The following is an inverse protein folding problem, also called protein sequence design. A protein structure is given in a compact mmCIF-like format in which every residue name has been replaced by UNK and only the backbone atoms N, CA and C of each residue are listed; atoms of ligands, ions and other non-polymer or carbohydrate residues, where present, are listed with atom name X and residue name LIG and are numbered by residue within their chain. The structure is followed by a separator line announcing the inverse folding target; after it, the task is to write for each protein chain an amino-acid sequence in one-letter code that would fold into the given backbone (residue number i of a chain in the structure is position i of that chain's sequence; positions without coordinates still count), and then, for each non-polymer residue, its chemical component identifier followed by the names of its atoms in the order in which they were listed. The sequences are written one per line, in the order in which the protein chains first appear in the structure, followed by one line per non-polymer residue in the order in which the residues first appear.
data_IF_700667607496
#
_entry.id   IF_700667607496
#
_cell.length_a   1.000
_cell.length_b   1.000
_cell.length_c   1.000
_cell.angle_alpha   90.00
_cell.angle_beta   90.00
_cell.angle_gamma   90.00
#
_symmetry.space_group_name_H-M   'P 1'
#
loop_
_entity.id
_entity.type
_entity.pdbx_description
1 polymer ?
#
# COMPACT_ATOMS: atom_id res chain seq x y z
N UNK A 1 31.93 -0.11 20.77
CA UNK A 1 30.62 1.00 20.19
C UNK A 1 30.83 0.86 18.67
N UNK A 2 32.30 0.51 18.35
CA UNK A 2 32.28 0.41 16.65
C UNK A 2 31.61 -1.14 16.26
N UNK A 3 31.34 -1.92 17.11
CA UNK A 3 30.89 -3.38 16.39
C UNK A 3 29.39 -3.50 15.88
N UNK A 4 28.85 -2.36 16.83
CA UNK A 4 27.05 -2.63 16.26
C UNK A 4 26.69 -1.94 15.29
N UNK A 5 27.35 -1.28 14.85
CA UNK A 5 26.86 -0.48 13.45
C UNK A 5 27.48 -0.56 12.26
N UNK A 6 28.57 -2.00 12.34
CA UNK A 6 28.90 -2.74 11.28
C UNK A 6 28.56 -4.19 11.54
N UNK A 7 27.56 -3.88 11.44
CA UNK A 7 26.36 -5.49 10.95
C UNK A 7 24.88 -5.01 10.61
N UNK A 8 24.28 -3.82 10.95
CA UNK A 8 23.12 -3.02 10.32
C UNK A 8 23.12 -2.87 8.70
N UNK A 9 24.51 -2.44 8.41
CA UNK A 9 24.25 -2.49 6.77
C UNK A 9 24.69 -3.45 6.14
N UNK A 10 25.26 -4.29 6.81
CA UNK A 10 24.60 -5.77 6.04
C UNK A 10 23.67 -6.79 6.16
N UNK A 11 22.82 -6.36 7.08
CA UNK A 11 21.36 -6.90 7.61
C UNK A 11 20.53 -6.27 6.21
N UNK A 12 20.35 -4.40 5.85
CA UNK A 12 19.64 -3.93 4.79
C UNK A 12 20.35 -4.56 3.47
N UNK A 13 21.70 -4.58 3.45
CA UNK A 13 21.75 -5.29 2.24
C UNK A 13 21.69 -6.64 1.74
N UNK A 14 21.66 -7.49 2.74
CA UNK A 14 21.15 -8.37 2.92
C UNK A 14 19.62 -8.91 2.57
N UNK A 15 18.78 -8.10 3.18
CA UNK A 15 17.74 -7.79 2.97
C UNK A 15 17.61 -7.57 1.58
N UNK A 16 17.63 -6.39 1.16
CA UNK A 16 17.86 -5.84 -0.43
C UNK A 16 18.00 -6.93 -1.54
N UNK A 17 19.12 -7.50 -1.53
CA UNK A 17 19.84 -9.06 -1.77
C UNK A 17 18.87 -10.32 -1.64
N UNK A 18 18.22 -10.46 -0.76
CA UNK A 18 17.31 -11.77 -0.89
C UNK A 18 15.84 -11.00 -1.19
N UNK A 19 15.71 -9.99 -1.44
CA UNK A 19 14.27 -9.37 -2.08
C UNK A 19 14.24 -9.29 -3.24
N UNK A 20 15.58 -8.70 -4.05
CA UNK A 20 15.45 -8.74 -5.70
C UNK A 20 15.55 -10.38 -5.98
N UNK A 21 16.25 -11.87 -4.73
CA UNK A 21 15.83 -12.55 -5.44
C UNK A 21 14.59 -13.38 -5.26
N UNK A 22 13.94 -12.68 -3.86
CA UNK A 22 12.55 -12.77 -3.58
C UNK A 22 11.41 -11.79 -3.75
N UNK A 23 10.59 -11.33 -4.55
CA UNK A 23 10.19 -10.44 -4.79
C UNK A 23 9.12 -10.29 -3.93
N UNK A 24 8.61 -11.25 -3.70
CA UNK A 24 7.43 -12.29 -3.05
C UNK A 24 7.32 -11.18 -1.52
N UNK A 25 8.79 -10.88 -1.01
CA UNK A 25 9.23 -9.99 0.27
C UNK A 25 8.40 -8.76 0.39
N UNK A 26 8.12 -8.46 -0.70
CA UNK A 26 7.88 -7.08 -0.46
C UNK A 26 6.04 -7.46 -0.66
N UNK A 27 5.29 -8.49 -0.86
CA UNK A 27 3.91 -8.60 -0.69
C UNK A 27 3.59 -9.64 0.67
N UNK A 28 3.32 -8.81 1.77
CA UNK A 28 3.31 -9.64 2.74
C UNK A 28 2.51 -10.12 2.96
N UNK A 29 1.15 -10.14 2.23
CA UNK A 29 -0.11 -10.97 2.57
C UNK A 29 0.46 -12.27 1.79
N UNK A 30 1.66 -12.67 1.11
CA UNK A 30 2.00 -13.74 0.84
C UNK A 30 2.68 -15.04 1.50
N UNK A 31 2.65 -14.26 2.81
CA UNK A 31 3.14 -14.89 3.91
C UNK A 31 2.48 -15.12 5.12
N UNK A 32 2.30 -16.03 5.92
CA UNK A 32 1.84 -16.44 7.24
C UNK A 32 2.39 -15.08 8.42
N UNK A 33 1.42 -14.98 9.47
CA UNK A 33 1.33 -13.81 9.95
C UNK A 33 2.55 -13.44 11.05
N UNK A 34 2.68 -14.83 11.71
CA UNK A 34 4.21 -14.73 12.53
C UNK A 34 5.58 -14.51 11.60
N UNK A 35 5.58 -14.62 10.32
CA UNK A 35 6.41 -14.28 9.57
C UNK A 35 6.77 -13.14 9.37
N UNK A 36 5.60 -12.44 8.53
CA UNK A 36 5.79 -10.87 8.21
C UNK A 36 5.73 -10.30 10.05
N UNK A 37 5.65 -10.53 11.22
CA UNK A 37 5.53 -9.99 12.33
C UNK A 37 7.15 -10.13 12.61
N UNK A 38 8.05 -11.17 12.39
CA UNK A 38 9.35 -10.95 11.91
C UNK A 38 10.14 -10.30 11.48
N UNK A 39 9.24 -9.87 10.24
CA UNK A 39 10.12 -8.99 8.94
C UNK A 39 9.69 -7.55 9.41
N UNK A 40 8.56 -7.27 9.73
CA UNK A 40 8.18 -5.94 10.62
C UNK A 40 9.30 -5.47 11.37
N UNK A 41 9.28 -6.22 12.72
CA UNK A 41 10.35 -5.95 13.52
C UNK A 41 11.81 -5.52 13.09
N UNK A 42 12.39 -6.53 12.41
CA UNK A 42 13.54 -6.49 11.77
C UNK A 42 13.67 -5.37 10.93
N UNK A 43 12.40 -4.82 9.61
CA UNK A 43 12.41 -3.88 8.81
C UNK A 43 12.84 -2.46 9.94
N UNK A 44 11.80 -2.64 10.87
CA UNK A 44 11.74 -1.58 12.17
C UNK A 44 12.90 -0.99 12.65
N UNK A 45 13.83 -2.27 13.32
CA UNK A 45 15.28 -1.98 13.49
C UNK A 45 16.05 -1.49 12.79
N UNK A 46 15.50 -2.09 11.20
CA UNK A 46 16.61 -1.17 10.12
C UNK A 46 16.59 0.61 9.97
N UNK A 47 15.52 1.00 10.35
CA UNK A 47 14.79 2.38 10.07
C UNK A 47 15.49 2.96 10.98
N UNK A 48 15.68 2.32 12.67
CA UNK A 48 16.38 2.92 13.40
C UNK A 48 17.96 2.86 13.08
N UNK A 49 18.11 2.79 12.16
CA UNK A 49 19.65 2.67 12.29
C UNK A 49 20.12 4.08 12.04
N UNK A 50 21.45 4.51 12.80
CA UNK A 50 22.15 5.77 13.27
C UNK A 50 22.91 6.23 11.83
N UNK A 51 23.34 5.32 11.00
CA UNK A 51 24.34 5.48 9.84
C UNK A 51 23.62 6.01 9.14
N UNK A 52 24.90 6.61 7.96
CA UNK A 52 24.22 7.42 6.76
C UNK A 52 23.34 5.89 5.76
N UNK A 53 22.47 6.67 5.25
CA UNK A 53 21.76 5.52 4.36
C UNK A 53 21.20 6.27 3.09
N UNK A 54 21.43 5.84 2.42
CA UNK A 54 21.24 6.41 1.01
C UNK A 54 19.74 6.74 0.91
N UNK A 55 19.31 7.75 0.49
CA UNK A 55 17.59 7.73 0.60
C UNK A 55 16.78 6.74 0.01
N UNK A 56 17.05 6.84 -1.14
CA UNK A 56 16.38 5.47 -2.27
C UNK A 56 16.42 4.00 -1.11
N UNK A 57 17.19 3.68 -0.42
CA UNK A 57 17.10 2.46 0.30
C UNK A 57 16.31 2.93 1.25
N UNK A 58 16.69 4.34 2.28
CA UNK A 58 15.11 4.19 3.41
C UNK A 58 14.12 4.17 2.91
N UNK A 59 13.73 4.90 1.52
CA UNK A 59 12.39 4.62 1.53
C UNK A 59 11.94 3.41 0.62
N UNK A 60 12.70 2.15 0.42
CA UNK A 60 12.70 0.95 -0.20
C UNK A 60 12.21 0.76 1.40
N UNK A 61 12.93 0.05 2.25
CA UNK A 61 12.64 -0.46 3.52
C UNK A 61 11.65 0.36 4.35
N UNK A 62 11.42 1.57 4.55
CA UNK A 62 10.36 2.63 4.67
C UNK A 62 8.76 1.91 4.59
N UNK A 63 8.83 1.47 2.96
CA UNK A 63 7.76 0.90 2.03
C UNK A 63 7.64 -0.34 2.62
N UNK A 64 8.59 -1.49 2.63
CA UNK A 64 8.13 -3.00 2.81
C UNK A 64 7.82 -2.95 4.96
N UNK A 65 8.85 -2.08 5.51
CA UNK A 65 8.05 -1.95 6.91
C UNK A 65 7.10 -1.27 7.21
N UNK A 66 6.21 -0.64 6.07
CA UNK A 66 4.59 -0.12 6.51
C UNK A 66 4.15 -0.93 5.86
N UNK A 67 4.20 -1.73 5.08
CA UNK A 67 3.14 -2.60 4.24
C UNK A 67 2.95 -4.13 5.21
N UNK A 68 4.26 -3.99 5.55
CA UNK A 68 4.74 -5.48 6.78
C UNK A 68 3.54 -5.12 8.13
N UNK A 69 3.38 -4.20 8.73
CA UNK A 69 3.07 -3.57 10.54
C UNK A 69 1.76 -3.50 9.78
N UNK A 70 1.12 -2.86 8.55
CA UNK A 70 -0.49 -2.77 8.45
C UNK A 70 -1.06 -4.06 8.35
N UNK A 71 -0.45 -4.89 7.70
CA UNK A 71 -0.60 -6.34 7.63
C UNK A 71 -0.27 -7.16 8.56
N UNK A 72 0.16 -7.37 9.61
CA UNK A 72 0.49 -7.80 10.93
C UNK A 72 -0.46 -6.91 11.56
N UNK A 73 -1.20 -6.19 11.94
CA UNK A 73 -2.36 -5.68 12.16
C UNK A 73 -3.98 -6.04 12.13
N UNK A 74 -3.60 -6.16 10.73
CA UNK A 74 -4.94 -6.22 10.20
C UNK A 74 -5.29 -7.94 10.45
N UNK A 75 -4.38 -8.99 10.17
CA UNK A 75 -4.21 -10.17 10.57
C UNK A 75 -4.08 -10.98 11.70
N UNK A 76 -3.15 -10.47 12.96
CA UNK A 76 -2.95 -10.61 13.74
C UNK A 76 -3.23 -9.47 15.02
N UNK A 77 -4.01 -8.45 14.58
CA UNK A 77 -4.06 -7.32 15.77
C UNK A 77 -2.83 -6.90 16.19
N UNK A 78 -1.56 -7.23 16.00
CA UNK A 78 -0.74 -6.31 16.76
C UNK A 78 -1.10 -4.99 16.29
N UNK A 79 -1.07 -3.97 17.23
CA UNK A 79 -1.04 -2.69 17.16
C UNK A 79 0.36 -1.94 17.05
N UNK A 80 1.28 -2.37 17.81
CA UNK A 80 2.74 -1.71 18.04
C UNK A 80 3.44 -0.89 16.84
N UNK A 81 3.02 -1.52 15.95
CA UNK A 81 3.90 -0.74 14.44
C UNK A 81 2.99 0.51 14.59
N UNK A 82 1.71 0.18 14.27
CA UNK A 82 0.94 1.62 13.34
C UNK A 82 1.26 2.99 13.59
N UNK A 83 1.22 3.07 14.73
CA UNK A 83 1.45 4.43 15.11
C UNK A 83 2.93 4.76 14.51
N UNK A 84 4.10 4.35 14.29
CA UNK A 84 4.79 4.40 13.54
C UNK A 84 4.58 4.56 11.97
N UNK A 85 4.07 3.45 11.67
CA UNK A 85 3.46 3.97 10.17
C UNK A 85 2.82 5.42 9.66
N UNK A 86 1.94 5.41 10.44
CA UNK A 86 0.72 6.76 10.59
C UNK A 86 2.11 7.84 10.13
N UNK A 87 2.89 8.19 11.36
CA UNK A 87 3.82 8.98 11.52
C UNK A 87 5.12 8.80 10.17
N UNK A 88 5.77 8.01 10.23
CA UNK A 88 6.09 7.73 8.68
C UNK A 88 5.64 8.30 7.34
N UNK A 89 4.85 8.06 7.34
CA UNK A 89 4.13 7.97 6.02
C UNK A 89 3.56 9.94 6.01
N UNK A 90 2.61 10.86 7.42
CA UNK A 90 2.12 11.73 7.38
C UNK A 90 3.26 12.77 6.80
N UNK A 91 4.75 12.22 7.19
CA UNK A 91 5.98 12.57 6.46
C UNK A 91 5.91 13.24 4.95
N UNK A 92 5.39 12.16 4.53
CA UNK A 92 5.22 12.09 2.93
C UNK A 92 4.21 12.86 2.19
N UNK A 93 3.33 13.60 3.17
CA UNK A 93 2.23 14.39 2.76
C UNK A 93 1.91 15.52 2.79
N UNK A 94 3.62 16.34 3.26
CA UNK A 94 3.91 17.90 3.17
C UNK A 94 3.51 18.22 1.58
N UNK A 95 3.28 19.72 1.78
CA UNK A 95 3.11 20.16 -0.12
C UNK A 95 4.64 19.85 -0.94
N UNK A 96 5.62 20.07 -0.32
CA UNK A 96 6.43 19.90 -1.17
C UNK A 96 7.22 18.45 -1.50
N UNK A 97 6.32 17.28 -0.51
CA UNK A 97 6.56 16.15 -0.75
C UNK A 97 6.04 15.70 -1.49
N UNK A 98 4.38 15.96 -1.99
CA UNK A 98 3.38 15.32 -2.85
C UNK A 98 3.92 16.42 -3.82
N UNK A 99 4.24 17.18 -4.29
CA UNK A 99 4.39 17.80 -5.50
C UNK A 99 6.09 17.08 -6.03
N UNK A 100 7.01 16.44 -4.82
CA UNK A 100 8.36 15.59 -5.61
C UNK A 100 7.60 14.45 -6.03
N UNK A 101 7.24 13.91 -5.30
CA UNK A 101 6.36 12.27 -5.37
C UNK A 101 5.17 11.99 -4.99
N UNK A 102 3.95 12.56 -6.01
CA UNK A 102 2.64 11.85 -6.15
C UNK A 102 2.25 10.79 -6.02
N UNK A 103 2.87 9.66 -6.54
CA UNK A 103 2.96 8.17 -6.44
C UNK A 103 3.61 7.60 -4.93
N UNK A 104 4.42 8.36 -4.45
CA UNK A 104 4.53 7.82 -2.84
C UNK A 104 3.70 8.50 -2.41
N UNK A 105 3.00 9.86 -2.42
CA UNK A 105 1.98 10.57 -1.83
C UNK A 105 0.60 9.71 -1.23
N UNK A 106 0.49 9.16 -2.76
CA UNK A 106 -1.00 7.91 -2.91
C UNK A 106 -0.59 6.75 -2.02
N UNK A 107 0.83 6.35 -2.37
CA UNK A 107 1.11 4.88 -1.17
C UNK A 107 0.61 5.49 0.28
N UNK A 108 0.97 6.89 0.48
CA UNK A 108 1.33 7.21 1.96
C UNK A 108 0.00 7.40 2.41
N UNK A 109 -1.11 8.00 1.38
CA UNK A 109 -2.21 7.94 1.99
C UNK A 109 -2.99 6.89 1.96
N UNK A 110 -2.70 5.98 0.94
CA UNK A 110 -3.47 4.31 1.45
C UNK A 110 -2.61 3.73 2.81
N UNK A 111 -1.31 3.45 2.98
CA UNK A 111 -1.10 3.14 4.26
C UNK A 111 -1.58 3.50 5.52
N UNK A 112 -1.36 4.61 5.29
CA UNK A 112 -2.44 5.65 6.84
C UNK A 112 -3.56 5.85 6.65
N UNK A 113 -4.76 5.18 5.48
CA UNK A 113 -6.28 4.79 5.93
C UNK A 113 -6.05 3.57 6.17
N UNK A 114 -5.22 2.62 5.60
CA UNK A 114 -5.10 1.29 6.40
C UNK A 114 -5.02 0.93 7.88
N UNK A 115 -4.05 1.56 8.04
CA UNK A 115 -3.51 1.81 9.67
C UNK A 115 -4.64 2.17 10.77
N UNK A 116 -5.02 3.49 10.19
CA UNK A 116 -6.35 3.67 11.07
C UNK A 116 -7.56 3.05 10.82
N UNK A 117 -7.80 2.26 9.92
CA UNK A 117 -9.29 1.53 9.80
C UNK A 117 -8.63 -0.06 10.40
N UNK A 118 -7.39 -0.59 10.93
CA UNK A 118 -7.08 -2.16 11.81
C UNK A 118 -7.20 -1.51 12.82
N UNK A 119 -6.42 -0.40 12.95
CA UNK A 119 -6.77 0.68 14.65
C UNK A 119 -8.04 0.73 15.36
N UNK A 120 -8.71 1.21 14.23
CA UNK A 120 -10.18 1.58 14.91
C UNK A 120 -11.16 0.35 15.05
N UNK A 121 -10.63 -0.70 14.26
CA UNK A 121 -11.67 -2.12 14.30
C UNK A 121 -11.30 -2.54 15.60
N UNK A 122 -9.99 -2.37 16.30
CA UNK A 122 -9.65 -2.70 18.10
C UNK A 122 -10.09 -1.87 18.57
N UNK A 123 -9.92 -0.62 18.32
CA UNK A 123 -10.59 0.49 19.26
C UNK A 123 -11.55 1.00 19.66
N UNK A 124 -12.41 0.71 18.50
CA UNK A 124 -14.00 1.22 18.17
C UNK A 124 -13.57 3.06 18.29
N UNK A 125 -12.96 3.51 17.71
CA UNK A 125 -12.70 4.50 17.62
C UNK A 125 -13.06 5.00 16.03
N UNK A 126 -14.15 5.97 16.22
CA UNK A 126 -15.28 6.90 15.35
C UNK A 126 -14.36 7.23 14.48
N UNK A 127 -13.98 8.33 15.36
CA UNK A 127 -12.62 9.64 14.36
C UNK A 127 -12.07 9.00 13.49
N UNK A 128 -11.32 7.38 14.22
CA UNK A 128 -10.36 7.39 13.06
C UNK A 128 -10.71 6.48 12.09
N UNK A 129 -11.98 6.04 12.04
CA UNK A 129 -12.66 5.72 10.83
C UNK A 129 -13.34 6.57 9.96
N UNK A 130 -13.39 7.68 10.51
CA UNK A 130 -13.76 9.43 9.52
C UNK A 130 -12.17 10.03 8.74
N UNK A 131 -11.08 10.00 9.57
CA UNK A 131 -9.87 9.73 8.96
C UNK A 131 -9.68 9.35 7.64
N UNK A 132 -9.61 7.75 8.39
CA UNK A 132 -9.28 6.68 7.26
C UNK A 132 -9.97 7.06 5.90
N UNK A 133 -11.28 7.31 6.30
CA UNK A 133 -12.03 7.17 4.78
C UNK A 133 -11.82 8.81 3.66
N UNK A 134 -11.59 9.70 4.63
CA UNK A 134 -10.91 10.92 3.71
C UNK A 134 -9.57 10.36 3.06
N UNK A 135 -8.94 9.59 3.80
CA UNK A 135 -7.39 9.28 2.91
C UNK A 135 -7.43 8.26 1.60
N UNK A 136 -8.58 7.45 2.34
CA UNK A 136 -8.85 6.24 1.03
C UNK A 136 -9.66 6.94 -0.41
N UNK A 137 -10.52 7.97 0.49
CA UNK A 137 -11.25 8.83 -0.93
C UNK A 137 -10.15 9.13 -1.74
N UNK A 138 -9.35 10.16 -0.76
CA UNK A 138 -8.34 10.87 -1.99
C UNK A 138 -7.51 9.81 -2.86
N UNK A 139 -7.03 8.54 -2.33
CA UNK A 139 -6.94 7.60 -2.82
C UNK A 139 -7.13 7.24 -4.16
N UNK A 140 -8.71 6.77 -3.98
CA UNK A 140 -9.28 6.37 -4.83
C UNK A 140 -9.98 7.42 -6.31
N UNK A 141 -9.48 8.42 -5.37
CA UNK A 141 -9.80 9.30 -6.94
C UNK A 141 -8.48 9.82 -7.72
N UNK A 142 -7.25 9.57 -7.37
CA UNK A 142 -5.86 9.36 -7.68
C UNK A 142 -5.88 8.30 -8.82
N UNK A 143 -6.53 7.18 -8.10
CA UNK A 143 -6.16 6.06 -9.03
C UNK A 143 -6.83 6.02 -10.03
N UNK A 144 -8.89 6.96 -9.81
CA UNK A 144 -9.39 7.21 -11.28
C UNK A 144 -8.87 7.80 -12.28
N UNK A 145 -7.89 8.41 -11.89
CA UNK A 145 -7.25 9.23 -12.82
C UNK A 145 -6.11 8.37 -13.75
N UNK A 146 -5.51 7.49 -12.76
CA UNK A 146 -4.51 6.29 -14.07
C UNK A 146 -5.11 6.00 -15.11
N UNK A 147 -4.09 6.10 -16.07
CA UNK A 147 -4.51 5.68 -17.73
C UNK A 147 -4.67 4.37 -17.46
N UNK A 148 -4.30 3.32 -17.15
CA UNK A 148 -4.21 1.90 -17.40
C UNK A 148 -5.80 1.41 -17.11
N UNK A 149 -6.63 2.44 -15.58
CA UNK A 149 -7.56 2.12 -14.99
C UNK A 149 -8.80 3.02 -16.25
N UNK A 150 -8.65 4.01 -16.83
CA UNK A 150 -9.21 4.73 -17.70
C UNK A 150 -9.40 3.97 -19.12
N UNK A 151 -8.15 3.74 -19.53
CA UNK A 151 -8.17 2.75 -20.62
C UNK A 151 -9.40 1.24 -20.31
N UNK A 152 -9.14 0.59 -19.32
CA UNK A 152 -10.26 -0.21 -18.75
C UNK A 152 -11.35 -0.43 -18.87
N UNK A 153 -11.70 0.68 -18.31
CA UNK A 153 -13.38 1.41 -18.48
C UNK A 153 -13.84 1.79 -19.59
N UNK A 154 -13.33 2.91 -20.87
CA UNK A 154 -13.42 2.51 -22.29
C UNK A 154 -13.64 1.63 -22.52
N UNK A 155 -12.63 0.31 -22.72
CA UNK A 155 -12.99 -0.92 -23.17
C UNK A 155 -14.54 -1.59 -22.43
N UNK A 156 -14.45 -0.99 -21.46
CA UNK A 156 -15.81 -1.81 -20.55
C UNK A 156 -16.79 -1.51 -21.17
N UNK A 157 -16.94 -0.29 -21.38
CA UNK A 157 -18.28 0.76 -21.81
C UNK A 157 -18.45 0.66 -23.54
N UNK A 158 -17.45 0.34 -23.94
CA UNK A 158 -17.43 -0.75 -25.52
C UNK A 158 -17.81 -2.34 -25.72
N UNK A 159 -17.33 -2.60 -24.33
CA UNK A 159 -17.79 -3.83 -24.40
C UNK A 159 -19.11 -3.81 -24.17
N UNK A 160 -20.11 -3.19 -23.05
CA UNK A 160 -21.04 -3.03 -22.61
C UNK A 160 -22.35 -2.44 -23.80
N UNK A 161 -21.62 -1.42 -24.38
CA UNK A 161 -22.53 -1.37 -25.66
C UNK A 161 -22.52 -2.60 -26.66
N UNK A 162 -21.76 -2.82 -26.77
CA UNK A 162 -21.64 -3.75 -28.06
C UNK A 162 -22.88 -5.24 -27.84
N UNK A 163 -22.56 -5.71 -26.40
CA UNK A 163 -23.97 -6.27 -25.90
C UNK A 163 -25.00 -5.76 -25.60
N UNK A 164 -25.48 -4.75 -25.95
CA UNK A 164 -26.53 -4.32 -25.75
C UNK A 164 -26.91 -4.10 -27.29
N UNK A 165 -26.42 -3.99 -28.16
CA UNK A 165 -26.33 -3.69 -29.65
C UNK A 165 -26.91 -5.57 -30.69
N UNK A 166 -26.24 -6.32 -29.65
CA UNK A 166 -26.52 -7.51 -30.14
C UNK A 166 -27.80 -8.05 -29.14
N UNK A 167 -28.20 -8.11 -27.63
CA UNK A 167 -29.65 -7.70 -27.38
C UNK A 167 -30.81 -6.94 -27.89
N UNK A 168 -30.48 -6.04 -28.10
CA UNK A 168 -31.25 -5.12 -29.48
C UNK A 168 -31.57 -6.05 -30.68
N UNK A 169 -30.92 -6.61 -31.50
CA UNK A 169 -30.63 -6.98 -32.42
C UNK A 169 -31.60 -8.47 -32.43
N UNK A 170 -31.48 -9.35 -31.24
CA UNK A 170 -32.09 -10.34 -31.13
C UNK A 170 -33.50 -10.26 -30.93
N UNK A 171 -33.72 -9.04 -30.09
CA UNK A 171 -35.36 -8.73 -29.70
C UNK A 171 -35.81 -8.33 -30.87
N UNK A 172 -35.28 -7.48 -31.98
CA UNK A 172 -35.73 -7.13 -33.01
C UNK A 172 -35.61 -8.52 -33.73
N UNK A 173 -35.20 -9.53 -34.41
CA UNK A 173 -35.31 -10.36 -35.24
C UNK A 173 -36.25 -11.13 -34.28
N UNK A 174 -36.25 -11.38 -33.32
CA UNK A 174 -37.67 -11.99 -32.32
C UNK A 174 -39.27 -11.25 -32.99
N UNK A 175 -39.30 -9.99 -32.25
CA UNK A 175 -40.08 -9.51 -33.05
C UNK A 175 -40.63 -9.06 -34.07
N UNK A 176 -39.95 -9.24 -35.41
CA UNK A 176 -40.06 -8.79 -36.48
C UNK A 176 -39.91 -9.44 -37.58
N UNK A 177 -39.08 -10.96 -37.06
CA UNK A 177 -38.47 -11.96 -37.85
C UNK A 177 -39.52 -12.63 -38.17
N UNK A 178 -41.02 -12.60 -38.93
CA UNK A 178 -41.69 -13.68 -39.64
C UNK A 178 -42.87 -12.22 -40.41
#
# INVERSE_FOLDING_TARGET
VRDALEGQMQKIAAFLLAKQLQPALSSPQSFRPEKISQLAEALSGMLDHDGPMPLAVRNEIEGDFCASAVHVAEEAGDLAGLDRVIALRREHLTEGAVQADPDRAIQARMDIGRALLARAAKKFEPELIREAIGYLSQVVEALRADPSIMRAQEASDAMFKAQSLLETRKRFAVNFGT
#
